data_IF_522915018055
#
_entry.id   IF_522915018055
#
_cell.length_a   1.000
_cell.length_b   1.000
_cell.length_c   1.000
_cell.angle_alpha   90.00
_cell.angle_beta   90.00
_cell.angle_gamma   90.00
#
_symmetry.space_group_name_H-M   'P 1'
#
loop_
_entity.id
_entity.type
_entity.pdbx_description
1 polymer ?
#
# COMPACT_ATOMS: atom_id res chain seq x y z
N UNK A 1 15.66 26.82 16.17
CA UNK A 1 14.10 26.61 16.34
C UNK A 1 13.93 25.42 16.39
N UNK A 2 12.84 24.48 17.46
CA UNK A 2 12.68 23.29 17.49
C UNK A 2 12.72 22.41 16.19
N UNK A 3 14.10 21.56 16.25
CA UNK A 3 14.13 20.60 15.46
C UNK A 3 13.07 19.81 14.48
N UNK A 4 12.12 19.32 15.24
CA UNK A 4 11.23 18.68 14.34
C UNK A 4 10.37 19.59 13.43
N UNK A 5 10.63 20.84 13.21
CA UNK A 5 9.81 21.83 11.74
C UNK A 5 10.91 21.65 10.59
N UNK A 6 12.23 20.81 10.83
CA UNK A 6 12.68 21.06 9.73
C UNK A 6 12.69 20.73 8.31
N UNK A 7 12.36 19.15 9.00
CA UNK A 7 12.23 18.41 7.69
C UNK A 7 10.94 18.73 6.61
N UNK A 8 10.00 19.26 7.49
CA UNK A 8 8.83 20.11 6.57
C UNK A 8 9.00 21.19 5.74
N UNK A 9 9.79 21.91 6.35
CA UNK A 9 10.92 23.18 5.61
C UNK A 9 11.08 22.56 4.06
N UNK A 10 11.98 21.62 4.65
CA UNK A 10 12.84 21.24 3.45
C UNK A 10 12.05 19.95 2.26
N UNK A 11 10.72 19.45 2.83
CA UNK A 11 9.97 18.90 1.90
C UNK A 11 9.05 19.74 1.06
N UNK A 12 8.38 21.11 1.99
CA UNK A 12 8.06 22.24 1.15
C UNK A 12 8.69 23.14 0.16
N UNK A 13 10.21 22.84 0.45
CA UNK A 13 10.67 23.55 -0.63
C UNK A 13 11.17 22.62 -1.38
N UNK A 14 11.61 21.77 -1.76
CA UNK A 14 11.80 20.40 -2.60
C UNK A 14 10.54 20.58 -3.65
N UNK A 15 9.22 20.96 -3.04
CA UNK A 15 7.62 20.81 -3.34
C UNK A 15 7.50 21.96 -4.06
N UNK A 16 8.38 22.83 -4.23
CA UNK A 16 8.37 24.12 -4.63
C UNK A 16 9.73 24.77 -6.05
N UNK A 17 10.58 24.15 -5.78
CA UNK A 17 11.93 24.14 -6.43
C UNK A 17 11.42 24.55 -7.64
N UNK A 18 12.20 24.25 -8.93
CA UNK A 18 12.25 23.85 -10.33
C UNK A 18 13.23 22.52 -10.32
N UNK A 19 14.54 22.90 -9.79
CA UNK A 19 15.12 21.18 -9.17
C UNK A 19 16.07 21.00 -8.15
N UNK A 20 16.06 20.18 -7.23
CA UNK A 20 16.24 19.66 -6.21
C UNK A 20 17.32 18.54 -6.36
N UNK A 21 18.16 18.64 -5.15
CA UNK A 21 19.00 17.89 -4.76
C UNK A 21 19.37 17.13 -3.66
N UNK A 22 19.77 15.87 -3.58
CA UNK A 22 20.05 15.59 -1.98
C UNK A 22 21.62 14.84 -1.83
N UNK A 23 22.72 14.86 -1.01
CA UNK A 23 23.40 13.64 -0.68
C UNK A 23 23.53 14.29 1.04
N UNK A 24 24.87 12.83 1.03
CA UNK A 24 24.91 13.42 2.34
C UNK A 24 26.42 13.28 2.37
N UNK A 25 26.43 14.23 3.61
CA UNK A 25 28.03 15.55 3.76
C UNK A 25 29.13 14.51 3.86
N UNK A 26 30.11 14.34 2.70
CA UNK A 26 31.25 13.88 2.98
C UNK A 26 32.53 14.14 3.96
N UNK A 27 33.39 13.52 4.17
CA UNK A 27 34.65 13.88 5.13
C UNK A 27 35.31 14.72 3.92
N UNK A 28 35.31 14.52 3.01
CA UNK A 28 35.67 15.71 1.86
C UNK A 28 35.40 16.93 1.49
N UNK A 29 33.89 17.02 1.69
CA UNK A 29 33.10 18.43 1.55
C UNK A 29 33.55 19.28 2.48
N UNK A 30 33.37 18.55 4.27
CA UNK A 30 33.50 19.19 5.32
C UNK A 30 35.32 19.81 4.90
N UNK A 31 36.33 19.60 4.52
CA UNK A 31 37.65 19.67 4.38
C UNK A 31 38.74 19.29 5.41
N UNK A 32 38.00 18.38 6.24
CA UNK A 32 38.89 17.49 6.82
C UNK A 32 39.87 16.93 6.57
N UNK A 33 40.16 17.01 5.05
CA UNK A 33 41.33 16.20 4.62
C UNK A 33 42.62 17.19 4.45
N UNK A 34 42.39 18.18 4.89
CA UNK A 34 43.39 19.06 5.20
C UNK A 34 44.04 19.69 3.15
N UNK A 35 43.51 19.51 2.34
CA UNK A 35 43.82 20.09 1.12
C UNK A 35 43.14 21.17 0.84
N UNK A 36 43.08 22.15 0.14
CA UNK A 36 42.71 23.18 0.08
C UNK A 36 41.36 23.15 -0.65
N UNK A 37 40.31 23.94 -0.25
CA UNK A 37 38.99 24.57 -0.84
C UNK A 37 37.97 23.05 0.08
N UNK A 38 37.20 23.66 1.19
CA UNK A 38 36.06 22.55 1.70
C UNK A 38 34.58 23.21 0.48
N UNK A 39 34.08 22.00 0.45
CA UNK A 39 32.60 22.56 -0.61
C UNK A 39 32.48 21.14 -1.02
N UNK A 40 31.19 21.53 -1.22
CA UNK A 40 30.45 19.76 -1.56
C UNK A 40 30.68 19.43 -2.83
N UNK A 41 30.83 18.56 -3.27
CA UNK A 41 30.75 18.02 -4.59
C UNK A 41 29.57 17.83 -5.03
N UNK A 42 29.60 17.86 -6.54
CA UNK A 42 28.06 18.08 -6.77
C UNK A 42 28.58 17.11 -8.37
N UNK A 43 27.85 16.12 -8.36
CA UNK A 43 28.17 14.80 -10.15
C UNK A 43 27.59 14.90 -10.73
N UNK A 44 28.10 15.02 -12.04
CA UNK A 44 28.23 15.36 -12.93
C UNK A 44 26.23 14.88 -13.08
N UNK A 45 25.75 14.17 -13.34
CA UNK A 45 24.09 14.21 -13.48
C UNK A 45 23.87 15.15 -13.17
N UNK A 46 23.69 15.73 -11.57
CA UNK A 46 23.48 16.97 -11.42
C UNK A 46 23.86 18.39 -12.17
N UNK A 47 24.80 18.75 -12.98
CA UNK A 47 24.93 19.55 -13.71
C UNK A 47 23.73 20.67 -14.03
N UNK A 48 22.52 19.81 -14.59
CA UNK A 48 21.71 21.09 -14.99
C UNK A 48 21.03 21.85 -13.81
N UNK A 49 21.19 21.44 -12.80
CA UNK A 49 20.69 22.34 -11.06
C UNK A 49 21.99 23.15 -11.17
N UNK A 50 23.03 23.51 -11.47
CA UNK A 50 23.82 24.49 -11.76
C UNK A 50 24.22 25.23 -12.96
N UNK A 51 23.85 25.06 -13.78
CA UNK A 51 24.47 25.09 -15.44
C UNK A 51 23.15 25.40 -16.61
N UNK A 52 23.31 25.94 -17.14
CA UNK A 52 22.24 25.73 -18.58
C UNK A 52 22.67 24.25 -19.69
N UNK A 53 24.20 24.60 -19.08
CA UNK A 53 24.46 23.42 -20.11
C UNK A 53 25.92 22.97 -19.09
N UNK A 54 25.97 21.29 -19.88
CA UNK A 54 26.96 20.79 -18.92
C UNK A 54 28.78 21.45 -19.32
N UNK A 55 29.25 21.42 -18.36
CA UNK A 55 31.20 22.09 -18.73
C UNK A 55 31.51 20.66 -19.60
N UNK A 56 32.66 21.69 -20.29
CA UNK A 56 33.19 21.41 -21.17
C UNK A 56 35.06 20.79 -20.85
N UNK A 57 35.37 19.69 -20.96
CA UNK A 57 36.93 19.43 -20.73
C UNK A 57 37.62 20.07 -21.11
N UNK A 58 38.52 20.81 -20.65
CA UNK A 58 39.68 21.34 -21.30
C UNK A 58 39.23 23.33 -20.69
N UNK A 59 38.04 23.35 -19.71
CA UNK A 59 38.09 25.26 -19.13
C UNK A 59 37.13 24.92 -18.07
N UNK A 60 37.08 26.21 -17.14
CA UNK A 60 36.45 25.90 -15.85
C UNK A 60 35.24 26.95 -16.58
N UNK A 61 34.14 26.49 -15.38
CA UNK A 61 32.86 27.43 -15.33
C UNK A 61 32.61 27.61 -14.26
N UNK A 62 32.05 28.66 -14.20
CA UNK A 62 31.23 29.14 -12.79
C UNK A 62 30.48 30.00 -12.81
N UNK A 63 29.22 30.14 -11.35
CA UNK A 63 28.37 31.27 -11.35
C UNK A 63 27.94 31.14 -10.15
N UNK A 64 27.74 32.48 -9.76
CA UNK A 64 27.40 33.09 -8.33
C UNK A 64 26.17 33.05 -7.90
N UNK A 65 25.61 32.20 -7.12
CA UNK A 65 24.56 32.12 -6.65
C UNK A 65 24.29 32.81 -5.05
N UNK A 66 22.79 32.94 -4.77
CA UNK A 66 22.11 32.79 -3.70
C UNK A 66 21.74 31.77 -2.63
N UNK A 67 22.19 31.44 -2.11
CA UNK A 67 21.75 30.26 -1.36
C UNK A 67 21.01 30.79 0.47
N UNK A 68 20.10 30.85 0.42
CA UNK A 68 18.92 30.72 1.90
C UNK A 68 18.78 29.19 2.61
N UNK A 69 20.06 29.23 3.76
CA UNK A 69 19.79 28.27 4.72
C UNK A 69 19.04 27.99 5.54
N UNK A 70 18.08 26.82 5.94
CA UNK A 70 17.35 26.67 7.00
C UNK A 70 16.19 27.56 7.43
N UNK A 71 15.95 28.46 6.10
CA UNK A 71 15.13 30.09 6.00
C UNK A 71 15.83 31.03 7.08
N UNK A 72 16.87 30.96 7.72
CA UNK A 72 17.68 31.65 8.05
C UNK A 72 18.46 32.71 8.24
N UNK A 73 19.45 32.49 7.52
CA UNK A 73 20.63 33.39 6.50
C UNK A 73 20.96 32.79 5.46
N UNK A 74 21.71 33.73 4.68
CA UNK A 74 21.92 34.01 2.93
C UNK A 74 23.44 33.81 3.17
N UNK A 75 23.59 33.00 1.49
CA UNK A 75 25.46 33.06 1.56
C UNK A 75 25.35 33.08 0.10
N UNK A 76 26.60 34.16 -0.19
CA UNK A 76 26.53 34.33 -1.86
C UNK A 76 28.03 33.00 -2.10
N UNK A 77 27.41 32.15 -2.67
CA UNK A 77 27.36 30.66 -3.15
C UNK A 77 28.42 30.43 -4.33
N UNK A 78 28.93 30.10 -4.90
CA UNK A 78 29.66 29.71 -6.22
C UNK A 78 29.48 28.24 -6.47
N UNK A 79 28.43 27.94 -7.55
CA UNK A 79 28.72 26.76 -8.49
C UNK A 79 30.02 26.90 -8.88
N UNK A 80 30.82 25.88 -9.09
CA UNK A 80 32.43 25.56 -10.32
C UNK A 80 32.46 24.25 -10.93
N UNK A 81 32.41 24.32 -12.13
CA UNK A 81 33.27 23.54 -12.69
C UNK A 81 34.95 23.02 -12.85
N UNK A 82 35.28 22.39 -12.53
CA UNK A 82 36.50 22.18 -12.51
C UNK A 82 36.67 21.47 -13.53
N UNK A 83 37.06 21.82 -15.00
CA UNK A 83 37.46 20.94 -16.38
C UNK A 83 39.01 21.26 -16.58
N UNK A 84 39.97 22.16 -16.04
CA UNK A 84 41.68 22.19 -16.57
C UNK A 84 42.24 21.14 -15.75
N UNK A 85 43.15 20.67 -16.34
CA UNK A 85 44.46 19.77 -15.85
C UNK A 85 43.76 18.21 -15.27
N UNK A 86 44.14 18.09 -13.93
CA UNK A 86 43.36 17.10 -14.05
C UNK A 86 42.24 16.20 -13.87
N UNK A 87 41.57 17.67 -13.09
CA UNK A 87 39.97 18.07 -12.80
C UNK A 87 38.92 17.59 -13.76
N UNK A 88 38.13 17.12 -13.17
CA UNK A 88 36.80 16.79 -14.14
C UNK A 88 35.73 17.04 -13.29
N UNK A 89 35.46 17.91 -12.34
CA UNK A 89 34.38 18.00 -11.49
C UNK A 89 33.19 19.32 -11.03
N UNK A 90 32.30 18.79 -10.40
CA UNK A 90 31.43 20.30 -10.10
C UNK A 90 31.88 20.61 -8.52
N UNK A 91 31.63 21.47 -7.85
CA UNK A 91 31.49 21.59 -6.36
C UNK A 91 30.32 22.71 -6.31
N UNK A 92 29.96 23.12 -5.34
CA UNK A 92 29.68 24.37 -4.79
C UNK A 92 30.52 24.38 -3.75
N UNK A 93 30.35 26.24 -3.72
CA UNK A 93 32.04 26.09 -2.72
C UNK A 93 31.17 27.83 -2.39
N UNK A 94 32.40 28.44 -0.92
CA UNK A 94 31.93 30.15 -1.12
C UNK A 94 30.87 30.40 -0.42
N UNK A 95 30.69 29.32 0.79
CA UNK A 95 29.88 29.67 1.80
C UNK A 95 30.03 30.69 2.86
N UNK A 96 30.94 31.70 2.96
CA UNK A 96 31.29 32.70 4.02
C UNK A 96 32.06 32.35 4.91
N UNK A 97 32.69 32.91 5.44
CA UNK A 97 33.35 32.52 7.25
C UNK A 97 32.50 32.13 7.96
N UNK A 98 32.84 30.94 8.74
CA UNK A 98 31.96 30.10 9.95
C UNK A 98 30.87 29.81 9.17
N UNK A 99 30.68 29.19 8.45
CA UNK A 99 29.86 28.18 7.59
C UNK A 99 29.13 27.21 8.53
N UNK A 100 27.74 27.34 9.25
CA UNK A 100 27.63 26.15 10.56
C UNK A 100 27.73 24.49 10.12
N UNK A 101 27.05 24.73 8.80
CA UNK A 101 27.06 23.30 8.39
C UNK A 101 27.74 22.80 7.41
N UNK A 102 29.02 22.68 7.58
CA UNK A 102 29.77 22.10 6.33
C UNK A 102 31.79 22.14 7.22
N UNK A 103 31.09 21.46 8.77
CA UNK A 103 32.34 20.70 9.48
C UNK A 103 32.69 19.49 9.71
N UNK A 104 33.66 19.08 10.68
CA UNK A 104 33.28 17.71 10.73
C UNK A 104 32.63 17.08 11.19
N UNK A 105 31.76 17.84 12.27
CA UNK A 105 29.86 17.25 13.10
C UNK A 105 29.49 17.34 12.12
N UNK A 106 28.88 18.00 10.94
CA UNK A 106 28.76 17.57 9.67
C UNK A 106 28.36 16.04 8.53
N UNK A 107 29.90 15.70 8.99
CA UNK A 107 29.86 14.38 8.55
C UNK A 107 28.60 13.09 8.44
N UNK A 108 27.53 13.12 7.51
CA UNK A 108 26.94 11.92 7.64
C UNK A 108 25.50 12.81 7.39
N UNK A 109 25.63 13.92 7.64
CA UNK A 109 24.29 14.79 7.69
C UNK A 109 23.59 14.59 6.35
N UNK A 110 22.19 14.92 5.98
CA UNK A 110 21.93 14.92 4.73
C UNK A 110 21.41 16.62 4.23
N UNK A 111 22.20 17.23 3.09
CA UNK A 111 22.62 17.51 2.71
C UNK A 111 21.40 17.98 1.03
N UNK A 112 20.54 19.21 1.47
CA UNK A 112 19.49 19.23 0.38
C UNK A 112 19.40 20.57 -0.32
N UNK A 113 19.48 20.78 -1.42
CA UNK A 113 19.71 21.76 -2.08
C UNK A 113 18.48 21.98 -3.09
N UNK A 114 17.28 23.10 -3.22
CA UNK A 114 16.53 23.43 -4.15
C UNK A 114 16.74 25.00 -4.87
N UNK A 115 16.61 24.64 -6.13
CA UNK A 115 16.44 25.87 -6.94
C UNK A 115 15.58 26.56 -7.03
N UNK A 116 14.86 27.33 -6.97
CA UNK A 116 13.64 28.04 -6.73
C UNK A 116 13.04 29.13 -7.67
N UNK A 117 14.13 30.16 -8.37
CA UNK A 117 14.24 30.89 -8.98
C UNK A 117 15.74 31.47 -9.97
N UNK A 118 15.86 31.54 -10.86
CA UNK A 118 16.85 32.37 -11.45
C UNK A 118 18.35 31.83 -10.53
N UNK A 119 19.11 32.94 -9.71
CA UNK A 119 20.30 32.56 -9.46
C UNK A 119 20.21 32.83 -8.02
N UNK A 120 18.69 31.98 -7.20
CA UNK A 120 18.26 32.00 -5.97
C UNK A 120 18.13 30.30 -5.67
N UNK A 121 18.20 30.14 -4.56
CA UNK A 121 17.84 28.49 -3.88
C UNK A 121 17.80 28.66 -2.55
N UNK A 122 17.02 27.49 -1.97
CA UNK A 122 17.46 27.34 -0.64
C UNK A 122 17.73 26.28 -0.49
N UNK A 123 18.76 26.01 0.63
CA UNK A 123 19.67 24.83 1.42
C UNK A 123 19.25 24.38 2.52
N UNK A 124 19.39 23.41 3.13
CA UNK A 124 18.87 22.36 4.20
C UNK A 124 19.41 21.79 4.51
N UNK A 125 19.93 20.98 5.82
CA UNK A 125 20.67 20.49 6.67
C UNK A 125 20.10 19.25 7.81
N UNK A 126 19.84 18.32 7.62
CA UNK A 126 19.21 17.52 8.51
C UNK A 126 20.38 16.31 9.26
N UNK A 127 20.47 16.39 10.47
CA UNK A 127 21.53 15.63 11.11
C UNK A 127 20.54 14.69 12.22
N UNK A 128 19.28 14.88 12.47
CA UNK A 128 18.99 14.14 13.22
C UNK A 128 18.39 12.53 12.38
N UNK A 129 18.48 11.69 12.57
CA UNK A 129 17.91 10.40 11.70
C UNK A 129 16.09 10.20 11.50
N UNK A 130 15.77 10.68 12.30
CA UNK A 130 14.63 10.39 12.53
C UNK A 130 14.17 11.68 11.12
N UNK A 131 14.49 12.83 11.52
CA UNK A 131 13.94 13.99 10.34
C UNK A 131 14.61 13.37 8.83
N UNK A 132 15.84 13.07 8.84
CA UNK A 132 16.14 12.25 7.56
C UNK A 132 15.57 11.32 7.13
N UNK A 133 15.27 9.86 7.45
CA UNK A 133 14.88 8.73 7.27
C UNK A 133 12.96 9.31 7.29
N UNK A 134 12.40 10.44 7.67
CA UNK A 134 10.93 11.13 7.08
C UNK A 134 11.32 11.80 6.16
N UNK A 135 12.32 12.44 5.53
CA UNK A 135 12.74 13.08 4.09
C UNK A 135 12.74 11.80 3.22
N UNK A 136 13.55 10.95 3.51
CA UNK A 136 13.71 9.81 2.43
C UNK A 136 12.66 9.10 2.30
N UNK A 137 11.78 8.90 2.82
CA UNK A 137 10.33 8.21 3.11
C UNK A 137 9.64 8.93 1.86
N UNK A 138 9.41 10.62 2.19
CA UNK A 138 8.84 11.28 1.46
C UNK A 138 8.90 11.47 0.61
N UNK A 139 10.13 11.66 -0.25
CA UNK A 139 10.53 11.24 -1.69
C UNK A 139 10.66 9.98 -2.34
N UNK A 140 10.80 9.24 -1.51
CA UNK A 140 10.88 7.68 -1.83
C UNK A 140 12.45 6.79 -2.29
N UNK A 141 13.20 7.96 -1.55
CA UNK A 141 14.63 7.86 -1.81
C UNK A 141 15.15 6.55 -0.79
N UNK A 142 16.24 5.70 -0.73
CA UNK A 142 17.09 4.88 0.08
C UNK A 142 18.33 5.46 0.42
N UNK A 143 18.82 5.84 1.08
CA UNK A 143 20.42 6.32 1.17
C UNK A 143 21.32 6.12 0.13
N UNK A 144 21.13 4.85 -0.07
CA UNK A 144 22.31 4.46 -1.23
C UNK A 144 21.94 5.22 -2.41
N UNK A 145 20.73 6.26 -2.89
CA UNK A 145 19.90 6.63 -4.10
C UNK A 145 20.00 7.86 -4.11
N UNK A 146 21.13 8.51 -2.63
CA UNK A 146 21.31 10.29 -2.71
C UNK A 146 22.74 10.28 -3.87
N UNK A 147 22.76 11.60 -3.48
CA UNK A 147 23.85 12.42 -4.29
C UNK A 147 23.40 12.00 -5.66
N UNK A 148 22.03 12.40 -5.95
CA UNK A 148 21.29 12.91 -7.00
C UNK A 148 20.25 13.64 -7.32
N UNK A 149 20.05 14.44 -8.44
CA UNK A 149 18.88 14.83 -8.53
C UNK A 149 17.41 14.44 -7.71
N UNK A 150 16.30 14.97 -6.91
CA UNK A 150 15.32 14.31 -6.42
C UNK A 150 14.57 14.54 -7.69
N UNK A 151 14.35 13.20 -8.01
CA UNK A 151 13.14 13.20 -9.05
C UNK A 151 11.74 13.83 -8.76
N UNK A 152 11.31 14.82 -9.06
CA UNK A 152 9.90 15.37 -8.78
C UNK A 152 8.59 14.56 -9.42
N UNK A 153 8.63 13.60 -10.30
CA UNK A 153 7.94 12.90 -10.49
C UNK A 153 7.82 11.88 -9.04
N UNK A 154 6.98 12.47 -8.04
CA UNK A 154 6.48 11.92 -7.05
C UNK A 154 5.85 10.92 -7.50
N UNK A 155 6.09 9.66 -8.05
CA UNK A 155 5.41 7.69 -8.22
C UNK A 155 5.02 7.86 -6.78
N UNK A 156 4.33 8.67 -5.91
CA UNK A 156 3.91 7.85 -4.30
C UNK A 156 3.79 6.90 -4.49
N UNK A 157 4.45 6.63 -3.64
CA UNK A 157 4.27 5.34 -3.03
C UNK A 157 2.31 4.45 -3.21
N UNK A 158 2.34 3.23 -3.40
CA UNK A 158 0.71 2.80 -3.66
C UNK A 158 0.45 3.02 -1.68
N UNK A 159 1.20 3.14 -0.88
CA UNK A 159 0.66 3.36 0.47
C UNK A 159 0.51 4.82 0.55
N UNK A 160 1.00 6.23 0.46
CA UNK A 160 0.82 7.03 0.00
C UNK A 160 -0.65 7.30 -0.60
N UNK A 161 -0.44 6.76 -1.70
CA UNK A 161 -1.77 6.91 -2.47
C UNK A 161 -3.15 6.56 -1.59
N UNK A 162 -2.81 5.37 -0.97
CA UNK A 162 -4.23 4.55 -0.26
C UNK A 162 -4.16 5.83 1.44
N UNK A 163 -2.94 5.87 1.89
CA UNK A 163 -3.56 6.79 2.89
C UNK A 163 -4.40 8.31 2.78
N UNK A 164 -3.76 8.98 1.25
CA UNK A 164 -4.89 10.14 0.56
C UNK A 164 -6.01 9.44 0.37
N UNK A 165 -6.31 8.62 0.26
CA UNK A 165 -7.86 7.89 -0.40
C UNK A 165 -8.57 7.76 0.91
N UNK A 166 -7.84 6.63 1.85
CA UNK A 166 -8.66 6.82 3.53
C UNK A 166 -8.92 7.92 4.33
N UNK A 167 -7.79 9.45 3.85
CA UNK A 167 -8.28 10.25 4.39
C UNK A 167 -9.77 11.32 3.71
N UNK A 168 -9.69 10.99 2.61
CA UNK A 168 -10.80 11.63 1.82
C UNK A 168 -12.33 11.08 1.99
N UNK A 169 -11.79 9.42 2.40
CA UNK A 169 -13.07 8.57 2.79
C UNK A 169 -13.71 9.17 3.93
N UNK A 170 -12.72 9.06 5.48
CA UNK A 170 -12.90 9.20 6.05
C UNK A 170 -13.51 10.86 6.77
N UNK A 171 -13.22 11.50 5.57
CA UNK A 171 -13.79 13.06 5.82
C UNK A 171 -15.01 12.96 5.81
N UNK A 172 -15.91 12.53 4.64
CA UNK A 172 -17.40 11.93 4.25
C UNK A 172 -18.08 11.65 4.96
N UNK A 173 -17.80 10.87 6.28
CA UNK A 173 -18.61 9.66 6.97
C UNK A 173 -18.53 9.83 8.29
N UNK A 174 -19.38 11.08 9.35
CA UNK A 174 -19.60 10.27 10.54
C UNK A 174 -19.88 9.22 11.17
N UNK A 175 -20.24 8.35 10.40
CA UNK A 175 -20.64 6.76 11.17
C UNK A 175 -19.94 6.12 10.42
N UNK A 176 -20.00 4.88 10.40
CA UNK A 176 -19.46 3.35 9.79
C UNK A 176 -20.63 3.05 8.34
N UNK A 177 -19.46 3.48 7.16
CA UNK A 177 -20.25 2.74 5.75
C UNK A 177 -20.95 1.05 5.83
N UNK A 178 -21.86 1.05 5.23
CA UNK A 178 -22.45 -0.07 4.85
C UNK A 178 -20.90 -0.97 4.30
N UNK A 179 -21.32 -2.35 4.50
CA UNK A 179 -20.12 -3.48 4.59
C UNK A 179 -19.98 -3.57 2.96
N UNK A 180 -20.78 -3.43 2.03
CA UNK A 180 -20.66 -3.33 0.84
C UNK A 180 -20.16 -1.91 0.39
N UNK A 181 -20.54 -0.87 0.81
CA UNK A 181 -19.60 -0.01 0.45
C UNK A 181 -18.18 0.64 1.11
N UNK A 182 -18.09 -0.37 2.34
CA UNK A 182 -16.62 -0.17 2.31
C UNK A 182 -15.47 -1.11 1.90
N UNK A 183 -15.95 -2.43 1.48
CA UNK A 183 -15.47 -3.39 0.73
C UNK A 183 -15.13 -2.73 -1.38
N UNK A 184 -16.55 -2.01 -1.35
CA UNK A 184 -15.98 -1.14 -2.86
C UNK A 184 -14.94 -0.11 -2.57
N UNK A 185 -15.15 1.14 -1.39
CA UNK A 185 -14.00 2.16 -1.13
C UNK A 185 -12.23 1.13 -1.20
N UNK A 186 -12.32 -0.04 -0.26
CA UNK A 186 -11.36 -0.58 -0.43
C UNK A 186 -10.45 -1.46 -1.33
N UNK A 187 -11.29 -1.80 -2.06
CA UNK A 187 -10.98 -2.34 -3.89
C UNK A 187 -10.20 -1.34 -4.72
N UNK A 188 -11.09 -0.30 -4.64
CA UNK A 188 -11.50 0.77 -5.50
C UNK A 188 -9.80 1.95 -5.02
N UNK A 189 -9.45 1.91 -3.57
CA UNK A 189 -8.82 2.84 -3.35
C UNK A 189 -7.28 1.72 -3.45
N UNK A 190 -7.35 0.39 -3.39
CA UNK A 190 -6.19 -0.56 -4.09
C UNK A 190 -5.63 -0.64 -5.42
N UNK A 191 -7.02 -0.81 -6.01
CA UNK A 191 -6.87 -0.63 -7.77
C UNK A 191 -6.29 0.67 -7.84
N UNK A 192 -6.73 2.03 -7.71
CA UNK A 192 -6.01 2.99 -7.55
C UNK A 192 -4.91 3.07 -7.62
N UNK A 193 -4.29 2.90 -5.97
CA UNK A 193 -3.13 3.02 -5.59
C UNK A 193 -1.69 1.90 -6.26
N UNK A 194 -2.20 1.12 -6.55
CA UNK A 194 -1.31 -0.48 -7.10
C UNK A 194 -1.70 -0.02 -8.98
N UNK A 195 -2.49 0.83 -9.51
CA UNK A 195 -2.56 0.56 -11.00
C UNK A 195 -3.37 -0.71 -11.37
N UNK A 196 -3.94 -0.79 -10.74
CA UNK A 196 -4.50 -2.70 -11.01
C UNK A 196 -5.71 -2.33 -12.05
N UNK A 197 -5.88 -2.95 -13.41
CA UNK A 197 -6.76 -2.97 -14.06
C UNK A 197 -7.75 -4.40 -14.11
N UNK A 198 -8.99 -4.63 -14.62
CA UNK A 198 -9.99 -5.98 -14.65
C UNK A 198 -9.16 -6.96 -15.33
N UNK A 199 -8.22 -7.02 -16.44
CA UNK A 199 -7.40 -8.00 -16.64
C UNK A 199 -6.56 -8.89 -15.79
N UNK A 200 -6.18 -7.67 -14.75
CA UNK A 200 -5.01 -8.12 -13.96
C UNK A 200 -5.54 -8.97 -12.49
N UNK A 201 -6.93 -8.61 -12.24
CA UNK A 201 -7.90 -9.64 -11.25
C UNK A 201 -8.62 -10.57 -11.84
N UNK A 202 -8.70 -11.10 -12.95
CA UNK A 202 -8.95 -12.31 -13.46
C UNK A 202 -7.91 -13.13 -13.60
N UNK A 203 -6.43 -12.52 -13.57
CA UNK A 203 -5.56 -13.57 -13.77
C UNK A 203 -4.84 -13.79 -12.56
N UNK A 204 -4.87 -13.12 -11.28
CA UNK A 204 -4.63 -12.89 -10.12
C UNK A 204 -4.96 -13.05 -8.83
N UNK A 205 -6.46 -13.70 -9.16
CA UNK A 205 -7.61 -13.77 -8.19
C UNK A 205 -7.48 -14.20 -6.82
N UNK A 206 -6.72 -15.16 -6.39
CA UNK A 206 -6.19 -15.12 -5.04
C UNK A 206 -5.36 -14.40 -4.06
N UNK A 207 -3.80 -13.37 -4.83
CA UNK A 207 -3.75 -12.59 -4.48
C UNK A 207 -4.36 -10.98 -4.40
N UNK A 208 -5.51 -10.81 -5.39
CA UNK A 208 -6.29 -9.41 -5.61
C UNK A 208 -7.57 -9.79 -4.09
N UNK A 209 -7.81 -10.85 -3.85
CA UNK A 209 -8.66 -11.16 -2.86
C UNK A 209 -8.25 -10.92 -1.70
N UNK A 210 -6.83 -11.17 -1.24
CA UNK A 210 -5.90 -10.99 0.06
C UNK A 210 -5.89 -9.58 0.26
N UNK A 211 -5.41 -8.98 -0.70
CA UNK A 211 -4.72 -7.59 -0.70
C UNK A 211 -6.28 -6.36 -0.66
N UNK A 212 -7.38 -6.71 -1.43
CA UNK A 212 -8.64 -6.10 -0.73
C UNK A 212 -9.03 -6.55 0.51
N UNK A 213 -9.14 -7.75 1.04
CA UNK A 213 -9.30 -8.06 2.43
C UNK A 213 -8.58 -7.02 3.70
N UNK A 214 -7.07 -7.31 2.97
CA UNK A 214 -6.16 -6.38 3.92
C UNK A 214 -6.65 -4.81 4.14
N UNK A 215 -6.73 -4.44 2.90
CA UNK A 215 -6.83 -3.05 2.59
C UNK A 215 -7.93 -2.57 3.45
N UNK A 216 -9.17 -3.01 3.32
CA UNK A 216 -10.95 -2.67 3.79
C UNK A 216 -10.71 -3.25 5.52
N UNK A 217 -9.49 -3.63 5.83
CA UNK A 217 -9.29 -4.31 7.76
C UNK A 217 -8.35 -2.86 7.75
N UNK A 218 -7.29 -2.31 6.66
CA UNK A 218 -6.69 -1.24 7.36
C UNK A 218 -7.49 -0.18 7.57
N UNK A 219 -8.52 0.56 6.48
CA UNK A 219 -9.48 1.16 6.07
C UNK A 219 -10.75 1.18 7.60
N UNK A 220 -11.02 -0.15 7.69
CA UNK A 220 -11.90 -0.12 9.20
C UNK A 220 -11.45 0.12 9.66
N UNK A 221 -9.89 -0.11 10.49
CA UNK A 221 -9.48 0.16 11.93
C UNK A 221 -9.23 1.84 12.05
N UNK A 222 -9.00 2.89 10.24
CA UNK A 222 -8.77 4.08 10.23
C UNK A 222 -10.31 4.35 10.90
N UNK A 223 -11.56 4.38 10.42
CA UNK A 223 -13.09 4.12 11.18
C UNK A 223 -13.02 4.09 12.28
N UNK A 224 -12.36 2.58 13.20
CA UNK A 224 -12.90 2.65 14.02
C UNK A 224 -12.04 3.35 15.45
N UNK A 225 -10.97 4.12 14.37
CA UNK A 225 -9.89 5.26 15.47
C UNK A 225 -10.56 6.48 15.27
N UNK A 226 -11.54 6.89 14.02
CA UNK A 226 -11.83 8.00 13.87
C UNK A 226 -13.28 8.14 15.05
N UNK A 227 -13.90 6.81 14.98
CA UNK A 227 -15.27 7.13 15.69
C UNK A 227 -15.06 6.69 17.20
N UNK A 228 -14.07 5.49 17.43
CA UNK A 228 -13.99 5.04 18.59
C UNK A 228 -13.05 5.42 19.33
N UNK A 229 -12.55 6.53 19.21
CA UNK A 229 -11.45 7.61 20.04
C UNK A 229 -11.84 8.46 20.99
N UNK A 230 -13.25 9.08 20.77
CA UNK A 230 -13.26 10.19 21.40
C UNK A 230 -14.26 9.65 22.28
N UNK A 231 -15.01 8.36 22.40
CA UNK A 231 -16.09 8.16 23.37
C UNK A 231 -14.66 7.10 23.98
N UNK A 232 -13.85 6.41 23.79
CA UNK A 232 -12.65 5.88 25.04
C UNK A 232 -11.94 7.34 25.33
N UNK A 233 -11.32 8.05 25.24
CA UNK A 233 -11.18 9.55 25.89
C UNK A 233 -11.97 9.90 26.70
N UNK A 234 -13.67 10.01 26.39
CA UNK A 234 -14.55 10.53 27.76
C UNK A 234 -14.73 9.28 28.38
N UNK A 235 -14.35 8.29 28.69
CA UNK A 235 -14.65 7.15 29.48
C UNK A 235 -16.50 6.49 29.39
N UNK A 236 -16.54 5.52 30.48
CA UNK A 236 -17.85 4.87 30.48
C UNK A 236 -18.01 5.41 32.32
N UNK A 237 -19.48 5.39 32.93
CA UNK A 237 -19.88 6.02 33.77
C UNK A 237 -20.02 4.85 34.77
N UNK A 238 -20.10 3.85 34.43
CA UNK A 238 -20.48 1.97 35.23
C UNK A 238 -19.83 0.72 33.82
N UNK A 239 -19.80 -0.08 34.57
CA UNK A 239 -19.61 -1.49 34.19
C UNK A 239 -19.92 -1.96 32.98
N UNK A 240 -21.23 -1.71 33.30
CA UNK A 240 -22.27 -2.52 32.12
C UNK A 240 -22.00 -1.82 30.57
N UNK A 241 -21.91 0.10 30.97
CA UNK A 241 -22.28 0.83 29.48
C UNK A 241 -20.51 0.37 28.90
N UNK A 242 -19.54 0.03 29.91
CA UNK A 242 -18.15 -0.65 29.05
C UNK A 242 -18.11 -1.95 27.81
N UNK A 243 -19.36 -2.96 29.07
CA UNK A 243 -19.60 -4.42 28.29
C UNK A 243 -20.22 -4.23 27.45
N UNK A 244 -21.53 -3.16 27.11
CA UNK A 244 -22.15 -3.05 25.89
C UNK A 244 -21.84 -2.54 25.06
N UNK A 245 -20.90 -2.08 24.97
CA UNK A 245 -20.15 -0.97 24.17
C UNK A 245 -19.58 -1.82 23.79
N UNK A 246 -18.35 -2.72 24.69
CA UNK A 246 -17.11 -3.23 24.29
C UNK A 246 -17.91 -5.07 23.16
N UNK A 247 -19.19 -5.48 23.43
CA UNK A 247 -19.99 -6.12 22.71
C UNK A 247 -20.47 -5.55 21.50
N UNK A 248 -20.63 -4.14 21.43
CA UNK A 248 -20.87 -3.72 20.25
C UNK A 248 -20.21 -3.45 19.15
N UNK A 249 -18.68 -3.64 19.59
CA UNK A 249 -17.28 -3.29 18.61
C UNK A 249 -17.36 -4.48 18.27
N UNK A 250 -17.05 -6.13 19.01
CA UNK A 250 -17.39 -7.65 18.56
C UNK A 250 -18.18 -7.41 17.95
N UNK A 251 -19.26 -7.44 17.92
CA UNK A 251 -20.39 -8.02 17.23
C UNK A 251 -20.45 -7.38 15.71
N UNK A 252 -19.96 -6.18 15.72
CA UNK A 252 -19.79 -5.65 14.33
C UNK A 252 -18.06 -6.07 13.93
N UNK A 253 -17.09 -5.34 14.36
CA UNK A 253 -16.51 -7.05 13.61
C UNK A 253 -16.94 -8.64 13.13
N UNK A 254 -17.69 -8.90 13.28
CA UNK A 254 -18.14 -10.55 13.33
C UNK A 254 -19.03 -10.16 12.28
N UNK A 255 -19.66 -9.53 12.43
CA UNK A 255 -20.72 -8.92 11.55
C UNK A 255 -20.14 -8.80 9.82
N UNK A 256 -18.90 -7.64 10.02
CA UNK A 256 -18.77 -7.26 8.84
C UNK A 256 -17.81 -8.26 8.24
N UNK A 257 -16.93 -9.04 8.93
CA UNK A 257 -15.83 -9.68 8.05
C UNK A 257 -15.94 -10.80 7.35
N UNK A 258 -17.61 -11.03 7.86
CA UNK A 258 -18.32 -12.36 6.97
C UNK A 258 -18.72 -11.41 5.29
N UNK A 259 -19.46 -10.73 5.57
CA UNK A 259 -20.40 -9.94 4.51
C UNK A 259 -19.07 -9.14 3.59
N UNK A 260 -18.00 -8.60 4.28
CA UNK A 260 -16.89 -8.48 3.34
C UNK A 260 -15.76 -9.63 2.60
N UNK A 261 -15.79 -10.94 3.36
CA UNK A 261 -15.38 -11.59 1.91
C UNK A 261 -16.95 -12.17 0.97
N UNK A 262 -18.20 -11.81 1.37
CA UNK A 262 -18.86 -12.24 0.30
C UNK A 262 -18.54 -11.51 -0.61
N UNK A 263 -18.54 -9.80 -0.37
CA UNK A 263 -18.64 -9.05 -1.86
C UNK A 263 -17.88 -9.21 -2.10
N UNK A 264 -16.10 -8.97 -1.66
CA UNK A 264 -15.02 -9.57 -2.70
C UNK A 264 -15.03 -10.79 -3.57
N UNK A 265 -15.90 -12.15 -3.27
CA UNK A 265 -16.09 -12.51 -3.60
C UNK A 265 -16.78 -12.36 -5.13
N UNK A 266 -18.21 -12.06 -4.68
CA UNK A 266 -19.32 -11.65 -6.00
C UNK A 266 -18.08 -10.52 -7.00
N UNK A 267 -17.21 -9.72 -5.99
CA UNK A 267 -16.52 -8.95 -6.95
C UNK A 267 -15.84 -9.43 -7.99
N UNK A 268 -14.65 -10.24 -7.48
CA UNK A 268 -14.17 -10.92 -8.48
C UNK A 268 -14.76 -12.19 -9.39
N UNK A 269 -15.88 -12.58 -8.89
CA UNK A 269 -16.75 -13.66 -9.78
C UNK A 269 -17.30 -12.32 -11.15
N UNK A 270 -18.01 -11.36 -10.52
CA UNK A 270 -18.17 -10.22 -11.77
C UNK A 270 -16.85 -9.75 -12.49
N UNK A 271 -15.54 -9.71 -12.04
CA UNK A 271 -14.64 -9.57 -12.79
C UNK A 271 -14.49 -10.81 -14.44
N UNK A 272 -14.95 -11.94 -13.35
CA UNK A 272 -14.21 -13.13 -14.23
C UNK A 272 -15.26 -13.54 -14.96
N UNK A 273 -15.94 -12.33 -15.34
CA UNK A 273 -17.64 -12.54 -16.25
C UNK A 273 -18.54 -13.90 -15.95
N UNK A 274 -18.07 -14.29 -14.72
CA UNK A 274 -19.12 -15.71 -14.14
C UNK A 274 -20.34 -15.43 -14.08
N UNK A 275 -21.61 -16.24 -14.39
CA UNK A 275 -22.73 -15.94 -14.25
C UNK A 275 -23.10 -16.84 -12.73
N UNK A 276 -23.64 -15.78 -12.24
CA UNK A 276 -23.77 -16.49 -10.73
C UNK A 276 -25.30 -15.65 -10.07
N UNK A 277 -25.66 -16.39 -9.20
CA UNK A 277 -26.95 -15.56 -8.68
C UNK A 277 -26.52 -15.71 -6.60
N UNK A 278 -27.02 -14.56 -6.23
CA UNK A 278 -27.03 -14.48 -4.50
C UNK A 278 -28.50 -14.45 -4.04
N UNK A 279 -28.20 -14.96 -2.51
CA UNK A 279 -29.70 -14.89 -2.23
C UNK A 279 -31.29 -15.80 -2.57
N UNK A 280 -30.65 -16.68 -3.70
CA UNK A 280 -31.38 -17.91 -4.29
C UNK A 280 -31.79 -18.47 -2.99
N UNK A 281 -33.07 -18.81 -3.25
CA UNK A 281 -34.06 -19.97 -1.81
C UNK A 281 -33.60 -21.00 -2.36
N UNK A 282 -33.28 -21.88 -1.77
CA UNK A 282 -33.24 -23.71 -1.87
C UNK A 282 -34.21 -24.07 -1.07
N UNK A 283 -34.22 -25.42 -0.72
CA UNK A 283 -34.80 -26.49 -0.44
C UNK A 283 -35.04 -25.80 1.55
N UNK A 284 -36.28 -25.86 2.31
CA UNK A 284 -36.13 -25.15 3.97
C UNK A 284 -36.25 -24.01 3.68
N UNK A 285 -36.33 -23.09 2.96
CA UNK A 285 -36.24 -21.44 2.64
C UNK A 285 -34.90 -21.29 3.29
N UNK A 286 -33.56 -22.09 2.97
CA UNK A 286 -31.88 -21.96 2.73
C UNK A 286 -31.92 -21.15 1.57
N UNK A 287 -30.47 -20.55 2.48
CA UNK A 287 -29.98 -19.54 1.59
C UNK A 287 -28.63 -19.44 1.13
N UNK A 288 -27.65 -20.05 0.46
CA UNK A 288 -26.21 -20.57 -0.13
C UNK A 288 -25.94 -19.24 -0.37
N UNK A 289 -24.27 -19.15 -0.58
CA UNK A 289 -23.85 -17.65 -0.22
C UNK A 289 -23.77 -17.84 -1.72
N UNK A 290 -23.25 -18.05 -2.82
CA UNK A 290 -23.29 -18.51 -4.25
C UNK A 290 -24.37 -19.54 -5.04
N UNK A 291 -24.90 -19.77 -6.13
CA UNK A 291 -25.22 -20.46 -6.93
C UNK A 291 -24.95 -20.13 -8.24
N UNK A 292 -24.58 -21.35 -8.90
CA UNK A 292 -23.69 -20.49 -10.16
C UNK A 292 -25.07 -22.20 -10.75
N UNK A 293 -25.05 -21.34 -12.32
CA UNK A 293 -25.03 -20.08 -13.23
C UNK A 293 -26.10 -19.14 -12.52
N UNK A 294 -27.15 -19.66 -12.05
CA UNK A 294 -28.62 -18.87 -11.09
C UNK A 294 -29.56 -19.63 -10.51
N UNK A 295 -30.64 -19.05 -10.08
CA UNK A 295 -31.65 -19.76 -9.46
C UNK A 295 -32.07 -20.64 -10.04
N UNK A 296 -32.84 -19.78 -11.15
CA UNK A 296 -33.86 -20.55 -12.51
C UNK A 296 -33.21 -21.77 -12.86
N UNK A 297 -31.85 -21.85 -13.05
CA UNK A 297 -31.11 -22.99 -13.53
C UNK A 297 -31.13 -24.30 -11.83
N UNK A 298 -31.31 -23.29 -10.83
CA UNK A 298 -31.39 -24.46 -9.99
C UNK A 298 -32.96 -25.27 -10.13
N UNK A 299 -33.95 -24.19 -10.41
CA UNK A 299 -35.05 -24.89 -10.10
C UNK A 299 -35.38 -25.73 -11.38
N UNK A 300 -35.25 -25.27 -12.44
CA UNK A 300 -35.15 -25.94 -13.61
C UNK A 300 -34.78 -27.58 -13.27
N UNK A 301 -35.34 -28.90 -12.91
CA UNK A 301 -35.25 -30.02 -13.12
C UNK A 301 -34.57 -30.40 -14.66
N UNK A 302 -35.09 -29.73 -15.26
CA UNK A 302 -34.66 -30.94 -16.41
C UNK A 302 -32.90 -29.92 -16.75
N UNK A 303 -32.45 -28.98 -16.21
CA UNK A 303 -31.11 -28.48 -16.29
C UNK A 303 -30.42 -29.56 -15.37
N UNK A 304 -29.00 -29.84 -16.08
CA UNK A 304 -27.90 -30.90 -15.45
C UNK A 304 -27.82 -30.68 -14.06
N UNK A 305 -28.12 -31.22 -12.93
CA UNK A 305 -27.72 -30.82 -11.49
C UNK A 305 -25.98 -31.27 -11.61
N UNK A 306 -25.26 -31.77 -12.67
CA UNK A 306 -23.98 -31.70 -12.38
C UNK A 306 -23.25 -30.76 -13.18
N UNK A 307 -24.30 -29.69 -13.80
CA UNK A 307 -23.63 -28.26 -14.13
C UNK A 307 -23.59 -26.87 -12.67
N UNK A 308 -24.25 -27.41 -11.59
CA UNK A 308 -24.93 -26.74 -10.51
C UNK A 308 -23.85 -26.47 -10.02
N UNK A 309 -23.49 -25.65 -9.23
CA UNK A 309 -21.91 -25.09 -8.49
C UNK A 309 -22.93 -24.44 -7.29
N UNK A 310 -22.79 -25.02 -5.84
CA UNK A 310 -22.70 -24.14 -4.43
C UNK A 310 -21.39 -24.14 -4.28
N UNK A 311 -21.32 -22.43 -3.92
CA UNK A 311 -20.15 -21.87 -2.50
C UNK A 311 -20.71 -21.28 -1.49
N UNK A 312 -20.52 -21.89 -0.74
CA UNK A 312 -20.57 -21.19 0.58
C UNK A 312 -19.05 -20.44 1.10
N UNK A 313 -19.21 -19.42 1.53
CA UNK A 313 -17.90 -18.52 2.21
C UNK A 313 -18.25 -18.05 3.85
N UNK A 314 -17.37 -18.75 3.78
CA UNK A 314 -16.34 -18.24 5.72
C UNK A 314 -15.10 -17.83 5.77
N UNK A 315 -15.32 -17.18 6.44
CA UNK A 315 -14.09 -16.53 6.79
C UNK A 315 -13.08 -17.24 7.77
N UNK A 316 -13.72 -18.22 8.95
CA UNK A 316 -12.95 -18.91 9.50
C UNK A 316 -14.39 -20.42 9.43
N UNK A 317 -13.91 -21.69 9.12
CA UNK A 317 -14.73 -22.66 8.47
C UNK A 317 -14.82 -23.47 10.19
N UNK A 318 -13.49 -23.77 10.86
CA UNK A 318 -13.77 -24.65 12.50
C UNK A 318 -14.76 -25.67 12.38
N UNK A 319 -16.19 -25.42 13.04
CA UNK A 319 -16.97 -26.42 13.32
C UNK A 319 -18.07 -26.15 12.47
N UNK A 320 -18.21 -24.77 11.74
CA UNK A 320 -19.43 -24.26 11.01
C UNK A 320 -19.30 -24.58 9.18
N UNK A 321 -18.83 -25.29 9.05
CA UNK A 321 -18.70 -25.89 7.55
C UNK A 321 -19.62 -26.90 7.64
N UNK A 322 -20.43 -27.18 8.85
CA UNK A 322 -21.50 -28.43 7.98
C UNK A 322 -22.72 -27.92 8.46
N UNK A 323 -22.53 -26.51 8.21
CA UNK A 323 -24.17 -25.58 7.65
C UNK A 323 -24.62 -25.31 6.15
N UNK A 324 -23.55 -25.61 5.69
CA UNK A 324 -23.86 -25.71 4.06
C UNK A 324 -24.07 -26.85 3.71
N UNK A 325 -23.97 -28.25 4.60
CA UNK A 325 -24.04 -29.61 3.73
C UNK A 325 -25.76 -29.54 3.14
N UNK A 326 -26.66 -28.82 4.00
CA UNK A 326 -27.96 -28.68 3.70
C UNK A 326 -28.67 -27.85 2.48
N UNK A 327 -27.98 -27.29 2.20
CA UNK A 327 -28.22 -25.81 1.61
C UNK A 327 -28.56 -26.05 0.02
N UNK A 328 -28.56 -26.68 -0.39
CA UNK A 328 -28.69 -27.12 -1.86
C UNK A 328 -28.87 -28.42 -2.57
N UNK A 329 -29.49 -29.11 -2.38
CA UNK A 329 -29.81 -30.65 -1.59
C UNK A 329 -29.72 -31.27 -3.25
N UNK A 330 -30.15 -30.21 -4.84
CA UNK A 330 -29.59 -31.10 -6.16
C UNK A 330 -28.32 -30.88 -6.27
N UNK A 331 -27.03 -30.42 -5.50
CA UNK A 331 -25.94 -30.50 -5.75
C UNK A 331 -25.03 -31.02 -4.48
N UNK A 332 -24.93 -32.45 -5.00
CA UNK A 332 -23.94 -33.45 -4.38
C UNK A 332 -22.45 -32.74 -3.31
N UNK A 333 -21.79 -31.85 -4.22
CA UNK A 333 -20.79 -31.48 -4.05
C UNK A 333 -20.80 -29.87 -3.56
N UNK A 334 -20.11 -29.70 -2.35
CA UNK A 334 -20.31 -28.46 -2.00
C UNK A 334 -18.84 -27.50 -1.92
N UNK A 335 -18.88 -26.68 -2.22
CA UNK A 335 -17.49 -25.72 -2.17
C UNK A 335 -17.86 -25.19 -1.48
N UNK A 336 -16.30 -24.89 -0.48
CA UNK A 336 -16.38 -23.90 0.78
C UNK A 336 -15.58 -23.28 0.67
N UNK A 337 -15.35 -21.92 0.48
CA UNK A 337 -14.40 -20.88 0.25
C UNK A 337 -14.05 -20.65 1.78
N UNK A 338 -12.53 -20.59 2.27
CA UNK A 338 -12.12 -19.88 3.35
C UNK A 338 -10.90 -19.39 3.43
N UNK A 339 -10.72 -18.23 4.09
CA UNK A 339 -9.63 -17.93 4.98
C UNK A 339 -8.34 -18.36 5.91
N UNK A 340 -8.67 -19.60 6.39
CA UNK A 340 -8.60 -20.38 7.64
C UNK A 340 -7.30 -20.92 7.29
N UNK A 341 -6.10 -20.49 7.62
CA UNK A 341 -4.69 -21.08 7.52
C UNK A 341 -4.27 -22.42 7.96
N UNK A 342 -5.16 -23.95 7.45
CA UNK A 342 -4.87 -24.72 7.88
C UNK A 342 -6.43 -25.03 8.90
N UNK A 343 -6.41 -26.42 8.95
CA UNK A 343 -7.92 -27.11 9.36
C UNK A 343 -6.94 -28.91 9.70
N UNK A 344 -7.98 -29.31 10.80
CA UNK A 344 -6.88 -30.19 11.28
C UNK A 344 -7.33 -31.78 10.28
N UNK A 345 -6.30 -32.16 10.45
CA UNK A 345 -6.42 -33.55 9.12
C UNK A 345 -7.78 -34.33 9.39
N UNK A 346 -8.26 -34.63 10.68
CA UNK A 346 -9.72 -35.56 11.24
C UNK A 346 -10.39 -34.38 10.55
N UNK A 347 -10.61 -32.79 10.83
CA UNK A 347 -11.67 -32.22 10.31
C UNK A 347 -11.75 -32.23 8.63
N UNK A 348 -10.55 -32.07 8.21
CA UNK A 348 -10.79 -32.07 6.04
C UNK A 348 -10.69 -33.37 6.03
N UNK A 349 -10.18 -34.81 6.42
CA UNK A 349 -10.85 -35.90 6.01
C UNK A 349 -12.66 -35.96 6.30
N UNK A 350 -13.21 -35.61 7.35
CA UNK A 350 -14.13 -35.69 7.15
C UNK A 350 -15.36 -34.47 6.34
N UNK A 351 -14.87 -33.32 5.95
CA UNK A 351 -15.02 -32.81 5.07
C UNK A 351 -15.33 -32.99 3.96
N UNK A 352 -14.09 -34.20 3.85
CA UNK A 352 -13.82 -34.48 2.49
C UNK A 352 -14.53 -36.14 2.12
N UNK A 353 -14.95 -36.72 3.05
CA UNK A 353 -16.34 -37.64 3.26
C UNK A 353 -17.51 -37.32 3.10
N UNK A 354 -17.80 -36.21 3.51
CA UNK A 354 -18.81 -35.61 3.42
C UNK A 354 -19.18 -34.58 1.97
N UNK A 355 -18.24 -34.45 1.49
CA UNK A 355 -18.17 -34.30 -0.31
C UNK A 355 -17.97 -32.48 -0.64
N UNK A 356 -17.56 -32.05 0.57
CA UNK A 356 -17.19 -30.74 0.81
C UNK A 356 -15.69 -30.82 0.20
N UNK A 357 -15.28 -29.52 -1.23
CA UNK A 357 -14.29 -29.64 -1.32
C UNK A 357 -14.00 -27.97 -0.65
N UNK A 358 -12.88 -27.85 -0.50
CA UNK A 358 -12.55 -26.04 0.07
C UNK A 358 -11.86 -25.88 -1.20
N UNK A 359 -11.78 -24.64 -0.96
CA UNK A 359 -11.60 -23.43 -2.08
C UNK A 359 -10.91 -22.57 -0.96
N UNK A 360 -9.42 -22.72 -1.59
CA UNK A 360 -8.68 -21.55 -0.36
C UNK A 360 -7.57 -20.52 -1.36
N UNK A 361 -7.69 -19.24 -0.90
CA UNK A 361 -6.44 -18.73 -1.51
C UNK A 361 -4.98 -19.42 -1.72
N UNK A 362 -4.51 -19.56 -2.72
CA UNK A 362 -3.90 -19.83 -3.46
C UNK A 362 -2.35 -19.88 -2.42
N UNK A 363 -1.50 -18.78 -1.72
CA UNK A 363 -0.80 -18.75 -0.55
C UNK A 363 -1.30 -19.50 0.62
N UNK A 364 -2.19 -19.91 1.11
CA UNK A 364 -2.68 -20.50 2.37
C UNK A 364 -2.65 -21.98 2.08
N UNK A 365 -2.80 -22.56 1.14
CA UNK A 365 -2.67 -23.74 0.80
C UNK A 365 -1.63 -24.48 1.86
N UNK A 366 -0.39 -23.85 1.46
CA UNK A 366 1.02 -24.40 2.50
C UNK A 366 0.49 -24.47 4.37
N UNK A 367 -0.50 -24.16 4.33
CA UNK A 367 -0.58 -24.90 5.71
C UNK A 367 -1.90 -25.73 6.41
N UNK A 368 -2.02 -26.57 5.23
CA UNK A 368 -2.88 -27.31 5.56
C UNK A 368 -2.06 -28.55 5.31
N UNK A 369 -2.54 -29.84 5.81
CA UNK A 369 -1.68 -31.06 6.10
C UNK A 369 -1.15 -31.38 4.40
N UNK A 370 -0.18 -31.69 4.39
CA UNK A 370 0.27 -32.32 3.12
C UNK A 370 -0.35 -33.28 2.12
N UNK A 371 -1.00 -34.02 3.29
CA UNK A 371 -1.67 -35.26 2.07
C UNK A 371 -3.54 -35.01 1.48
N UNK A 372 -3.15 -33.41 1.63
CA UNK A 372 -4.12 -32.87 1.55
C UNK A 372 -4.65 -31.61 0.65
N UNK A 373 -3.33 -31.51 0.53
CA UNK A 373 -2.97 -29.76 -0.32
C UNK A 373 -3.46 -30.13 -1.54
N UNK A 374 -2.98 -31.47 -2.58
CA UNK A 374 -3.65 -31.38 -3.88
C UNK A 374 -5.13 -31.71 -3.54
N UNK A 375 -5.59 -31.65 -3.13
CA UNK A 375 -7.51 -32.02 -2.95
C UNK A 375 -8.05 -30.35 -2.83
N UNK A 376 -7.15 -29.56 -2.60
CA UNK A 376 -7.70 -28.24 -2.03
C UNK A 376 -7.73 -26.69 -3.30
N UNK A 377 -8.87 -26.43 -4.25
CA UNK A 377 -8.76 -25.64 -4.74
C UNK A 377 -8.46 -24.47 -4.85
N UNK A 378 -7.55 -23.67 -5.11
CA UNK A 378 -7.24 -22.74 -5.15
C UNK A 378 -8.36 -21.32 -5.96
N UNK A 379 -8.37 -20.06 -5.45
CA UNK A 379 -9.75 -19.45 -5.72
C UNK A 379 -8.94 -19.07 -7.52
N UNK A 380 -7.98 -19.27 -8.27
CA UNK A 380 -7.71 -18.95 -9.71
C UNK A 380 -8.72 -20.58 -10.12
N UNK A 381 -8.10 -21.41 -9.60
CA UNK A 381 -8.62 -22.62 -10.26
C UNK A 381 -10.22 -22.85 -10.22
N UNK A 382 -10.62 -22.47 -8.79
CA UNK A 382 -12.02 -22.83 -8.99
C UNK A 382 -13.24 -21.77 -9.75
N UNK A 383 -12.78 -20.21 -10.27
CA UNK A 383 -13.11 -19.59 -11.23
C UNK A 383 -13.06 -20.14 -12.56
N UNK A 384 -11.79 -20.64 -13.28
CA UNK A 384 -11.51 -21.48 -14.33
C UNK A 384 -12.61 -22.83 -14.35
N UNK A 385 -13.06 -23.39 -13.26
CA UNK A 385 -14.07 -24.59 -13.28
C UNK A 385 -15.05 -24.67 -13.04
N UNK A 386 -15.17 -23.01 -12.68
CA UNK A 386 -16.86 -22.51 -12.90
C UNK A 386 -17.12 -22.31 -14.74
N UNK A 387 -15.80 -21.31 -14.80
CA UNK A 387 -15.97 -20.57 -16.15
C UNK A 387 -16.08 -21.94 -17.39
N UNK A 388 -15.55 -23.18 -16.95
CA UNK A 388 -15.38 -24.36 -18.09
C UNK A 388 -17.00 -25.00 -17.80
N UNK A 389 -17.51 -25.11 -16.48
CA UNK A 389 -18.91 -25.81 -17.20
C UNK A 389 -19.50 -24.47 -17.63
N UNK A 390 -19.85 -23.60 -17.55
CA UNK A 390 -20.86 -22.30 -18.14
C UNK A 390 -20.52 -22.11 -18.89
N UNK A 391 -19.40 -22.15 -20.24
CA UNK A 391 -19.09 -22.78 -21.41
C UNK A 391 -19.66 -23.40 -22.34
N UNK A 392 -19.93 -24.71 -21.79
CA UNK A 392 -20.45 -26.18 -21.81
C UNK A 392 -21.93 -25.97 -22.20
N UNK A 393 -22.83 -25.14 -21.45
CA UNK A 393 -24.00 -24.50 -21.69
C UNK A 393 -24.05 -23.89 -22.83
#
# INVERSE_FOLDING_TARGET
MKDGNLVKLAVEAVGRADKAFCKFTAANDAGSTGAHQAGYYMPKSAWSLMFDQPGVRGENKDRTVKIKWQKDFETESRFIYYGKGTRNEYRLTRFGRNFPYLTEDNVGDLFILCHIEGDFYEGYILSADEDIEEFLDTFGLSPTETNALINRNIEYSPKDILTGLFRNILERHDWFPETSVMAKYAKDSYMQAHKINKNTICSEPDKQLLAWIDTEYELFRAFEAKLYDPVLKTGFSDIESLISYSNQILNRRKSRAGKSLEHHLETIFKFCDLKFETQVITEEHKKPDFIFPDGASYHNFEFPADDLICLGAKTTCKDRWRQILNEADRIPVKHLFTLQQGVSKNQLAEMYREKVCLVVPKPYIRYFDESFQDKIMPLNVFTGFVKAKQNRL
#
